data_IF_665768499711
#
_entry.id   IF_665768499711
#
_cell.length_a   1.000
_cell.length_b   1.000
_cell.length_c   1.000
_cell.angle_alpha   90.00
_cell.angle_beta   90.00
_cell.angle_gamma   90.00
#
_symmetry.space_group_name_H-M   'P 1'
#
loop_
_entity.id
_entity.type
_entity.pdbx_description
1 polymer ?
#
# COMPACT_ATOMS: atom_id res chain seq x y z
N UNK A 1 -8.73 -32.52 3.99
CA UNK A 1 -8.90 -31.22 4.71
C UNK A 1 -9.66 -30.25 3.92
N UNK A 2 -11.55 -30.62 3.90
CA UNK A 2 -12.38 -29.87 3.35
C UNK A 2 -12.71 -28.14 3.53
N UNK A 3 -13.00 -27.63 2.89
CA UNK A 3 -13.05 -26.29 2.39
C UNK A 3 -13.79 -25.48 3.57
N UNK A 4 -14.75 -26.33 4.46
CA UNK A 4 -15.48 -25.84 5.50
C UNK A 4 -14.38 -25.85 6.89
N UNK A 5 -13.36 -26.14 7.02
CA UNK A 5 -12.39 -26.12 8.02
C UNK A 5 -11.88 -24.67 8.21
N UNK A 6 -12.05 -24.00 7.43
CA UNK A 6 -11.35 -22.46 6.93
C UNK A 6 -12.05 -21.68 7.57
N UNK A 7 -13.77 -22.02 7.48
CA UNK A 7 -14.01 -21.12 8.45
C UNK A 7 -14.58 -20.68 9.73
N UNK A 8 -13.36 -21.06 10.21
CA UNK A 8 -13.97 -20.88 11.68
C UNK A 8 -12.63 -20.11 12.22
N UNK A 9 -11.43 -19.98 11.58
CA UNK A 9 -10.23 -19.55 12.27
C UNK A 9 -10.27 -17.38 11.48
N UNK A 10 -10.91 -17.55 10.62
CA UNK A 10 -10.92 -15.95 10.55
C UNK A 10 -11.76 -14.93 10.99
N UNK A 11 -12.59 -15.66 12.00
CA UNK A 11 -13.46 -14.99 12.81
C UNK A 11 -13.04 -14.23 13.95
N UNK A 12 -11.66 -15.23 14.64
CA UNK A 12 -10.55 -14.95 15.42
C UNK A 12 -9.86 -13.97 15.46
N UNK A 13 -9.34 -13.61 14.37
CA UNK A 13 -8.20 -11.84 13.80
C UNK A 13 -9.54 -11.35 14.68
N UNK A 14 -9.38 -10.57 15.86
CA UNK A 14 -9.57 -9.50 16.30
C UNK A 14 -8.87 -8.81 14.90
N UNK A 15 -9.61 -7.72 14.11
CA UNK A 15 -9.41 -6.40 13.90
C UNK A 15 -9.56 -5.70 15.47
N UNK A 16 -8.11 -5.54 15.90
CA UNK A 16 -8.55 -4.04 17.04
C UNK A 16 -9.70 -2.94 16.19
N UNK A 17 -11.31 -3.19 16.12
CA UNK A 17 -12.02 -2.29 16.56
C UNK A 17 -11.27 -1.14 16.88
N UNK A 18 -10.89 -0.22 16.25
CA UNK A 18 -10.84 1.26 17.33
C UNK A 18 -12.28 1.69 17.86
N UNK A 19 -12.46 0.90 19.74
CA UNK A 19 -12.73 1.30 20.42
C UNK A 19 -12.48 2.82 20.81
N UNK A 20 -13.45 3.72 19.79
CA UNK A 20 -13.48 5.31 20.24
C UNK A 20 -13.59 5.41 21.94
N UNK A 21 -12.89 5.09 22.81
CA UNK A 21 -13.34 6.67 24.22
C UNK A 21 -13.05 7.48 23.85
N UNK A 22 -14.41 7.99 23.42
CA UNK A 22 -14.69 9.82 23.78
C UNK A 22 -15.01 10.45 24.95
N UNK A 23 -13.48 10.40 25.64
CA UNK A 23 -13.87 11.62 26.63
C UNK A 23 -14.41 12.75 26.59
N UNK A 24 -15.63 13.02 26.83
CA UNK A 24 -16.57 14.03 26.00
C UNK A 24 -16.32 15.57 26.24
N UNK A 25 -14.93 16.33 25.74
CA UNK A 25 -13.80 17.61 25.51
C UNK A 25 -13.63 17.43 23.88
N UNK A 26 -14.50 17.04 22.83
CA UNK A 26 -14.35 17.44 21.25
C UNK A 26 -13.94 18.67 21.15
N UNK A 27 -12.96 19.13 21.70
CA UNK A 27 -12.39 20.65 21.22
C UNK A 27 -12.26 20.70 19.63
N UNK A 28 -12.84 21.68 18.85
CA UNK A 28 -13.06 22.00 17.51
C UNK A 28 -11.38 21.73 16.91
N UNK A 29 -10.38 21.07 17.67
CA UNK A 29 -8.85 20.94 17.29
C UNK A 29 -8.73 19.37 17.07
N UNK A 30 -9.57 18.37 16.56
CA UNK A 30 -9.39 16.95 16.30
C UNK A 30 -10.23 16.39 14.92
N UNK A 31 -9.63 17.51 13.65
CA UNK A 31 -10.09 17.36 12.69
C UNK A 31 -8.81 15.63 11.82
N UNK A 32 -10.06 14.74 11.78
CA UNK A 32 -8.91 13.90 11.15
C UNK A 32 -9.35 13.51 9.57
N UNK A 33 -8.07 13.03 9.10
CA UNK A 33 -7.89 12.65 7.54
C UNK A 33 -8.58 10.80 7.78
N UNK A 34 -9.71 11.13 6.67
CA UNK A 34 -10.06 9.53 6.59
C UNK A 34 -9.56 8.70 5.22
N UNK A 35 -9.29 7.82 5.05
CA UNK A 35 -8.99 7.39 3.90
C UNK A 35 -9.21 5.98 3.42
N UNK A 36 -9.75 5.39 2.31
CA UNK A 36 -10.15 4.59 2.10
C UNK A 36 -9.11 3.29 2.59
N UNK A 37 -9.40 2.24 2.91
CA UNK A 37 -8.92 1.12 2.98
C UNK A 37 -8.51 0.19 1.90
N UNK A 38 -7.58 -0.36 0.95
CA UNK A 38 -7.76 -0.78 -0.33
C UNK A 38 -7.42 -2.32 0.20
N UNK A 39 -7.69 -3.13 -0.21
CA UNK A 39 -7.53 -4.51 0.01
C UNK A 39 -6.43 -5.13 -1.56
N UNK A 40 -5.07 -4.16 -1.85
CA UNK A 40 -3.84 -4.42 -2.37
C UNK A 40 -2.90 -4.90 -1.35
N UNK A 41 -1.01 -4.18 -2.52
CA UNK A 41 -0.26 -4.65 -1.96
C UNK A 41 0.57 -3.55 -1.28
N UNK A 42 0.70 -3.42 -0.22
CA UNK A 42 1.52 -2.52 0.34
C UNK A 42 2.79 -2.53 -0.23
N UNK A 43 3.24 -1.18 -0.83
CA UNK A 43 4.52 -1.08 -1.06
C UNK A 43 5.06 0.43 -0.18
N UNK A 44 6.69 0.79 -0.53
CA UNK A 44 7.15 2.06 -0.18
C UNK A 44 7.54 1.76 -1.72
N UNK A 45 7.60 3.10 -2.08
CA UNK A 45 8.29 3.39 -3.48
C UNK A 45 9.76 4.54 -2.86
N UNK A 46 10.61 4.18 -3.54
CA UNK A 46 11.98 5.35 -3.33
C UNK A 46 11.91 6.25 -4.59
N UNK A 47 11.70 7.38 -4.16
CA UNK A 47 11.53 8.35 -4.80
C UNK A 47 12.79 8.69 -6.28
N UNK A 48 13.94 8.36 -5.52
CA UNK A 48 15.54 8.59 -6.11
C UNK A 48 15.55 7.74 -6.98
N UNK A 49 14.98 6.37 -6.96
CA UNK A 49 15.46 5.37 -7.95
C UNK A 49 13.96 4.66 -8.65
N UNK A 50 12.82 5.10 -8.35
CA UNK A 50 11.85 4.37 -9.12
C UNK A 50 11.56 3.45 -8.32
N UNK A 51 11.90 2.51 -7.46
CA UNK A 51 11.75 1.15 -7.38
C UNK A 51 10.72 0.89 -5.83
N UNK A 52 10.15 0.09 -6.35
CA UNK A 52 9.03 -0.67 -4.85
C UNK A 52 9.64 -1.55 -4.00
N UNK A 53 9.08 -1.76 -2.97
CA UNK A 53 9.56 -2.00 -2.25
C UNK A 53 8.29 -2.85 -0.90
N UNK A 54 7.81 -4.59 -1.30
CA UNK A 54 6.75 -4.36 -0.27
C UNK A 54 7.46 -4.42 1.28
N UNK A 55 5.94 -4.70 2.16
CA UNK A 55 6.25 -4.62 3.62
C UNK A 55 7.77 -5.63 3.96
N UNK A 56 7.94 -6.93 3.26
CA UNK A 56 8.73 -7.71 3.01
C UNK A 56 9.99 -7.64 3.41
N UNK A 57 10.34 -6.19 2.80
CA UNK A 57 11.44 -6.02 2.10
C UNK A 57 11.94 -6.41 0.53
N UNK A 58 11.04 -7.03 -0.03
CA UNK A 58 11.04 -7.57 -1.35
C UNK A 58 10.90 -6.77 -2.19
N UNK A 59 11.78 -6.30 -3.21
CA UNK A 59 11.27 -5.56 -4.56
C UNK A 59 10.33 -6.05 -5.74
N UNK A 60 9.52 -5.02 -6.09
CA UNK A 60 8.52 -5.37 -6.77
C UNK A 60 8.96 -5.03 -8.50
N UNK A 61 9.59 -5.98 -9.55
CA UNK A 61 9.83 -5.79 -10.38
C UNK A 61 9.10 -5.85 -11.50
N UNK A 62 7.90 -5.99 -11.57
CA UNK A 62 6.58 -6.19 -12.57
C UNK A 62 5.84 -5.03 -12.87
N UNK A 63 5.93 -4.26 -12.25
CA UNK A 63 5.43 -2.32 -12.93
C UNK A 63 6.29 -1.31 -12.77
N UNK A 64 6.14 -1.81 -14.36
CA UNK A 64 8.06 -0.71 -14.93
C UNK A 64 7.28 0.72 -15.40
N UNK A 65 5.91 0.41 -15.74
CA UNK A 65 5.57 2.05 -15.44
C UNK A 65 4.95 3.09 -13.96
N UNK A 66 5.03 2.10 -13.47
CA UNK A 66 4.82 2.47 -12.07
C UNK A 66 6.42 3.20 -11.26
N UNK A 67 6.97 2.27 -11.70
CA UNK A 67 8.55 2.85 -11.46
C UNK A 67 9.27 3.81 -11.99
N UNK A 68 8.84 4.19 -13.13
CA UNK A 68 9.04 5.64 -14.29
C UNK A 68 8.31 6.52 -13.48
N UNK A 69 6.40 6.51 -13.60
CA UNK A 69 5.92 7.62 -12.51
C UNK A 69 6.16 7.76 -11.24
N UNK A 70 7.15 6.81 -10.37
CA UNK A 70 7.98 7.03 -8.96
C UNK A 70 8.92 8.11 -9.41
N UNK A 71 9.80 7.76 -10.04
CA UNK A 71 10.69 8.43 -10.11
C UNK A 71 10.93 9.59 -10.82
N UNK A 72 9.94 9.86 -12.37
CA UNK A 72 9.09 11.35 -12.35
C UNK A 72 8.85 12.15 -10.88
N UNK A 73 7.81 11.41 -9.84
CA UNK A 73 7.17 12.26 -9.05
C UNK A 73 8.61 12.63 -8.22
N UNK A 74 9.08 11.73 -7.94
CA UNK A 74 10.56 12.35 -7.16
C UNK A 74 11.20 13.88 -7.70
N UNK A 75 11.48 13.78 -9.18
CA UNK A 75 12.07 15.12 -9.77
C UNK A 75 10.62 16.61 -9.37
N UNK A 76 9.91 16.16 -9.07
CA UNK A 76 8.31 16.68 -9.48
C UNK A 76 8.06 17.66 -7.68
N UNK A 77 8.59 16.53 -6.37
CA UNK A 77 8.54 16.72 -5.43
C UNK A 77 10.01 16.26 -4.63
N UNK A 78 10.93 17.29 -4.51
CA UNK A 78 12.32 17.28 -3.79
C UNK A 78 12.13 17.35 -2.68
N UNK A 79 12.93 16.55 -1.68
CA UNK A 79 13.42 16.75 -0.26
C UNK A 79 12.45 15.17 0.81
N UNK A 80 11.99 14.38 -0.40
CA UNK A 80 11.18 13.03 0.30
C UNK A 80 12.15 12.44 -0.54
N UNK A 81 12.45 11.39 0.17
CA UNK A 81 12.96 10.12 -0.10
C UNK A 81 12.25 8.66 -0.71
N UNK A 82 11.27 8.98 0.35
CA UNK A 82 10.35 7.92 0.29
C UNK A 82 8.78 8.23 0.63
N UNK A 83 7.37 7.50 -0.45
CA UNK A 83 6.34 7.75 -0.05
C UNK A 83 6.19 6.15 0.16
N UNK A 84 4.94 6.10 0.94
CA UNK A 84 3.84 5.01 1.44
C UNK A 84 2.59 4.84 0.45
N UNK A 85 2.42 3.62 0.04
CA UNK A 85 0.87 3.54 -0.14
C UNK A 85 0.57 2.10 -1.44
N UNK A 86 -0.31 1.99 -2.21
CA UNK A 86 -0.77 0.24 -2.07
C UNK A 86 -1.02 0.38 -3.19
N UNK A 87 -0.52 -0.98 -4.27
CA UNK A 87 -0.80 -1.46 -5.62
C UNK A 87 -2.34 -2.01 -5.39
N UNK A 88 -2.92 -1.35 -6.37
CA UNK A 88 -4.10 -1.88 -6.33
C UNK A 88 -4.80 -1.67 -7.86
N UNK A 89 -5.76 -2.20 -7.90
CA UNK A 89 -6.92 -2.25 -8.95
C UNK A 89 -8.29 -2.46 -8.58
N UNK A 90 -9.04 -1.84 -8.37
CA UNK A 90 -10.73 -2.23 -8.21
C UNK A 90 -11.39 -3.15 -8.66
N UNK A 91 -10.58 -3.35 -10.09
CA UNK A 91 -11.29 -4.59 -10.97
C UNK A 91 -11.03 -5.97 -10.67
N UNK A 92 -9.74 -6.19 -9.52
CA UNK A 92 -9.38 -7.49 -9.40
C UNK A 92 -9.12 -7.53 -7.97
N UNK A 93 -9.20 -8.65 -7.36
CA UNK A 93 -9.36 -9.17 -6.30
C UNK A 93 -7.31 -9.12 -6.26
N UNK A 94 -8.03 -8.97 -4.45
CA UNK A 94 -6.36 -9.14 -3.88
C UNK A 94 -5.49 -10.48 -4.24
N UNK A 95 -6.07 -11.84 -4.52
CA UNK A 95 -5.17 -12.70 -5.38
C UNK A 95 -4.56 -12.46 -6.31
N UNK A 96 -5.20 -12.06 -7.58
CA UNK A 96 -5.15 -12.03 -8.85
C UNK A 96 -3.86 -10.51 -8.59
N UNK A 97 -3.90 -9.66 -7.52
CA UNK A 97 -3.14 -8.46 -7.71
C UNK A 97 -1.95 -9.11 -7.43
N UNK A 98 -1.66 -9.59 -6.18
CA UNK A 98 -0.43 -10.79 -5.40
C UNK A 98 -0.06 -11.23 -6.64
N UNK A 99 -0.62 -12.33 -7.28
CA UNK A 99 -0.18 -12.75 -8.41
C UNK A 99 0.34 -12.03 -9.68
N UNK A 100 -0.34 -10.87 -10.04
CA UNK A 100 0.66 -9.87 -10.76
C UNK A 100 2.37 -9.79 -10.03
N UNK A 101 2.01 -8.93 -9.16
CA UNK A 101 3.18 -8.26 -8.40
C UNK A 101 3.83 -9.54 -7.44
N UNK A 102 3.97 -10.36 -7.66
CA UNK A 102 4.66 -11.34 -7.15
C UNK A 102 5.64 -12.12 -8.03
N UNK A 103 5.65 -12.22 -9.32
CA UNK A 103 6.07 -12.88 -10.59
C UNK A 103 7.87 -12.74 -10.28
N UNK A 104 8.24 -14.01 -10.24
CA UNK A 104 9.55 -14.11 -10.83
C UNK A 104 10.18 -14.41 -11.81
N UNK A 105 9.51 -14.93 -12.96
CA UNK A 105 9.62 -15.37 -14.10
C UNK A 105 8.97 -14.58 -14.97
N UNK A 106 8.90 -14.78 -15.82
CA UNK A 106 8.47 -13.80 -17.35
C UNK A 106 8.13 -12.36 -16.77
N UNK A 107 8.73 -11.46 -16.31
CA UNK A 107 8.61 -10.19 -15.54
C UNK A 107 7.61 -8.98 -17.15
N UNK A 108 6.41 -9.37 -16.97
CA UNK A 108 5.88 -8.53 -17.71
C UNK A 108 5.44 -7.00 -17.04
N UNK A 109 5.48 -5.72 -17.64
CA UNK A 109 4.72 -5.00 -17.38
C UNK A 109 3.17 -5.13 -16.85
N UNK A 110 3.04 -4.80 -15.52
CA UNK A 110 0.97 -5.01 -14.92
C UNK A 110 0.59 -4.29 -15.52
N UNK A 111 0.08 -3.07 -16.59
CA UNK A 111 -0.25 -1.73 -16.60
C UNK A 111 -1.48 -1.24 -16.03
N UNK A 112 -2.41 -2.30 -15.58
CA UNK A 112 -3.59 -2.42 -14.94
C UNK A 112 -3.62 -1.82 -13.47
N UNK A 113 -2.29 -2.40 -13.09
CA UNK A 113 -2.30 -2.05 -11.42
C UNK A 113 -1.76 -0.74 -11.57
N UNK A 114 -2.88 0.13 -10.21
CA UNK A 114 -2.05 1.36 -9.97
C UNK A 114 -1.66 1.38 -8.62
N UNK A 115 -0.84 2.51 -8.36
CA UNK A 115 -0.31 2.87 -6.95
C UNK A 115 -0.82 4.01 -6.49
N UNK A 116 -1.53 3.24 -5.23
CA UNK A 116 -2.71 4.38 -4.19
C UNK A 116 -1.85 5.26 -3.35
N UNK A 117 -1.03 5.83 -3.52
CA UNK A 117 -0.43 6.95 -2.14
C UNK A 117 -1.05 7.54 -1.34
N UNK A 118 -0.78 7.04 0.22
CA UNK A 118 -1.55 7.56 1.24
C UNK A 118 -0.59 8.34 2.76
N UNK A 119 0.88 8.06 2.43
CA UNK A 119 1.57 9.07 3.18
C UNK A 119 2.98 9.27 2.58
N UNK A 120 3.49 10.13 3.25
CA UNK A 120 5.28 10.50 2.52
C UNK A 120 5.96 11.01 3.81
N UNK A 121 7.14 10.50 3.98
CA UNK A 121 7.90 11.17 5.02
C UNK A 121 9.14 11.90 4.52
N UNK A 122 9.44 13.63 4.59
CA UNK A 122 10.29 14.17 4.48
C UNK A 122 11.26 13.86 5.45
N UNK A 123 12.87 14.77 4.54
CA UNK A 123 13.81 14.63 5.83
C UNK A 123 14.34 14.96 7.16
N UNK A 124 13.36 15.93 7.17
CA UNK A 124 13.25 16.50 8.21
C UNK A 124 12.14 16.18 9.96
N UNK A 125 11.90 15.13 9.79
CA UNK A 125 10.79 14.18 10.32
C UNK A 125 11.13 12.78 11.61
N UNK A 126 12.91 13.74 11.85
CA UNK A 126 13.34 13.14 13.31
C UNK A 126 14.05 13.62 14.18
#
# INVERSE_FOLDING_TARGET
MLAQDFHKDLSQRKIKAYEEDYDGDVRFKDVYNVQPKLDGIRVIADLATGNLYKRSGVEVKNCLHINKDVLELGFAIPGFQFVDGELYNHKLDFSEINSYVSRTVNILDTECIQLHLFDMDGKDSF
#
